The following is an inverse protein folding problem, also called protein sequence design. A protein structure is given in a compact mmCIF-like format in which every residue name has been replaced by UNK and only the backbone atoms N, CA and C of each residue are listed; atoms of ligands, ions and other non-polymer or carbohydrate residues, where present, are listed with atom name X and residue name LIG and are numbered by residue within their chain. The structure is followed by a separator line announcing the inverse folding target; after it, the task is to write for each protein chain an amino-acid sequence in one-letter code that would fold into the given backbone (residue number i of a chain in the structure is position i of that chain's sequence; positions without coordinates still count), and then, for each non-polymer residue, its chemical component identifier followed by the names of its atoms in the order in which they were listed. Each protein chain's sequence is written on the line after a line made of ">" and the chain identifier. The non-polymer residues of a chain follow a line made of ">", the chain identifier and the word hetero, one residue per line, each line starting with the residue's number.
data_IF_221983291667
#
_entry.id   IF_221983291667
#
_cell.length_a   1.000
_cell.length_b   1.000
_cell.length_c   1.000
_cell.angle_alpha   90.00
_cell.angle_beta   90.00
_cell.angle_gamma   90.00
#
_symmetry.space_group_name_H-M   'P 1'
#
loop_
_entity.id
_entity.type
_entity.pdbx_description
1 polymer ?
#
# COMPACT_ATOMS: atom_id res chain seq x y z
N UNK A 1 0.17 -11.72 3.93
CA UNK A 1 -0.26 -10.11 3.81
C UNK A 1 -2.08 -10.05 4.01
N UNK A 2 -2.12 -10.41 5.08
CA UNK A 2 -4.14 -10.50 5.64
C UNK A 2 -4.61 -8.63 4.79
N UNK A 3 -4.44 -8.39 3.66
CA UNK A 3 -5.23 -6.96 3.01
C UNK A 3 -6.73 -8.23 2.80
N UNK A 4 -7.69 -7.78 3.25
CA UNK A 4 -8.88 -8.33 2.96
C UNK A 4 -9.27 -7.52 1.11
N UNK A 5 -9.49 -7.99 0.23
CA UNK A 5 -9.65 -8.24 -1.60
C UNK A 5 -10.43 -8.67 -1.44
N UNK A 6 -11.38 -9.31 -0.91
CA UNK A 6 -12.23 -10.87 -0.72
C UNK A 6 -13.29 -10.05 -1.98
N UNK A 7 -13.82 -8.87 -1.99
CA UNK A 7 -14.57 -8.69 -3.23
C UNK A 7 -13.77 -7.78 -4.27
N UNK A 8 -12.49 -8.68 -5.02
CA UNK A 8 -12.03 -7.52 -5.81
C UNK A 8 -12.15 -8.55 -7.07
N UNK A 9 -12.99 -8.29 -8.53
CA UNK A 9 -13.11 -8.97 -9.31
C UNK A 9 -12.03 -9.57 -9.79
N UNK A 10 -10.65 -8.90 -10.01
CA UNK A 10 -9.59 -9.11 -10.42
C UNK A 10 -9.05 -10.42 -9.11
N UNK A 11 -9.41 -10.32 -8.12
CA UNK A 11 -9.19 -11.60 -7.82
C UNK A 11 -10.43 -12.67 -8.09
N UNK A 12 -11.13 -13.30 -8.43
CA UNK A 12 -12.21 -13.71 -9.06
C UNK A 12 -11.32 -15.61 -9.60
N UNK A 13 -12.20 -16.39 -9.11
CA UNK A 13 -11.43 -17.48 -10.27
C UNK A 13 -10.44 -18.14 -9.56
N UNK A 14 -9.34 -17.19 -8.71
CA UNK A 14 -7.88 -17.81 -8.53
C UNK A 14 -7.97 -19.03 -7.28
N UNK A 15 -7.36 -19.62 -6.91
CA UNK A 15 -6.81 -20.14 -5.69
C UNK A 15 -6.58 -19.71 -4.80
N UNK A 16 -5.79 -20.25 -3.71
CA UNK A 16 -4.84 -19.12 -2.62
C UNK A 16 -3.85 -18.56 -3.20
N UNK A 17 -2.79 -19.58 -3.44
CA UNK A 17 -1.62 -19.10 -4.39
C UNK A 17 -1.56 -17.89 -5.37
N UNK A 18 -2.36 -17.88 -5.92
CA UNK A 18 -2.56 -17.51 -7.08
C UNK A 18 -2.88 -16.15 -6.89
N UNK A 19 -4.13 -15.98 -5.42
CA UNK A 19 -4.16 -14.84 -5.49
C UNK A 19 -3.20 -14.01 -4.37
N UNK A 20 -2.21 -14.67 -3.77
CA UNK A 20 -0.78 -14.60 -3.40
C UNK A 20 -0.13 -13.81 -4.47
N UNK A 21 -0.05 -14.25 -5.13
CA UNK A 21 1.21 -13.98 -6.52
C UNK A 21 0.60 -12.33 -7.12
N UNK A 22 -0.69 -12.87 -7.61
CA UNK A 22 -1.06 -11.83 -7.85
C UNK A 22 -1.29 -10.32 -7.18
N UNK A 23 -2.01 -10.43 -6.14
CA UNK A 23 -1.11 -9.19 -4.92
C UNK A 23 0.35 -8.90 -4.67
N UNK A 24 0.98 -9.95 -4.58
CA UNK A 24 2.46 -9.69 -4.56
C UNK A 24 3.24 -8.50 -6.34
N UNK A 25 2.48 -9.06 -6.88
CA UNK A 25 2.68 -8.45 -8.16
C UNK A 25 2.50 -6.72 -8.15
N UNK A 26 1.15 -6.63 -7.54
CA UNK A 26 0.57 -5.50 -7.61
C UNK A 26 1.13 -4.52 -5.95
N UNK A 27 1.68 -5.46 -5.35
CA UNK A 27 2.40 -4.08 -4.57
C UNK A 27 3.69 -4.42 -5.15
N UNK A 28 4.22 -4.76 -5.77
CA UNK A 28 5.70 -4.30 -6.41
C UNK A 28 5.33 -3.03 -7.71
N UNK A 29 4.34 -3.19 -8.50
CA UNK A 29 4.05 -1.88 -9.14
C UNK A 29 3.46 -0.71 -8.10
N UNK A 30 3.05 -1.26 -6.56
CA UNK A 30 2.76 0.10 -5.96
C UNK A 30 3.92 0.61 -5.28
N UNK A 31 4.64 -0.11 -5.35
CA UNK A 31 6.06 0.48 -4.25
C UNK A 31 6.87 1.26 -5.68
N UNK A 32 6.99 1.06 -6.92
CA UNK A 32 7.43 2.11 -7.79
C UNK A 32 7.29 3.81 -7.57
N UNK A 33 5.94 3.94 -7.10
CA UNK A 33 5.47 5.27 -7.36
C UNK A 33 5.50 5.93 -6.16
N UNK A 34 6.29 7.24 -5.81
CA UNK A 34 6.72 8.02 -4.58
C UNK A 34 5.41 8.39 -3.95
N UNK A 35 4.48 8.10 -4.53
CA UNK A 35 2.99 9.07 -4.02
C UNK A 35 2.56 7.90 -2.71
N UNK A 36 3.36 6.40 -2.88
CA UNK A 36 2.81 5.38 -1.79
C UNK A 36 3.45 5.89 -0.74
N UNK A 37 4.50 7.01 -0.19
CA UNK A 37 5.19 7.53 0.39
C UNK A 37 4.60 8.81 1.34
N UNK A 38 3.82 9.58 0.51
CA UNK A 38 3.34 10.80 1.23
C UNK A 38 3.21 11.00 2.02
N UNK A 39 2.44 10.13 2.54
CA UNK A 39 1.43 10.34 4.43
C UNK A 39 2.72 9.79 5.38
N UNK A 40 4.10 9.02 4.85
CA UNK A 40 4.66 8.88 5.50
C UNK A 40 6.08 10.53 5.24
N UNK A 41 6.63 11.10 4.38
CA UNK A 41 6.83 12.44 4.15
C UNK A 41 5.87 13.51 4.99
N UNK A 42 4.23 13.20 4.89
CA UNK A 42 4.25 14.04 5.47
C UNK A 42 4.16 13.88 7.00
N UNK A 43 4.13 12.64 7.60
CA UNK A 43 4.73 12.48 9.07
C UNK A 43 5.96 12.99 9.40
N UNK A 44 6.80 12.84 8.49
CA UNK A 44 7.95 13.30 9.32
C UNK A 44 8.27 14.98 8.94
N UNK A 45 7.16 15.35 8.08
CA UNK A 45 7.51 17.35 7.94
C UNK A 45 6.60 17.40 9.37
N UNK A 46 5.79 16.99 9.91
CA UNK A 46 4.66 17.03 10.98
C UNK A 46 5.77 16.97 12.30
N UNK A 47 6.69 16.29 12.23
CA UNK A 47 7.34 15.74 13.56
C UNK A 47 8.44 16.83 13.55
N UNK A 48 9.02 16.64 12.36
CA UNK A 48 10.14 18.50 12.84
C UNK A 48 9.57 19.26 13.03
N UNK A 49 8.24 19.91 12.61
CA UNK A 49 7.65 21.16 12.56
C UNK A 49 7.40 21.36 14.03
N UNK A 50 6.39 20.23 14.69
CA UNK A 50 6.40 19.77 16.33
C UNK A 50 7.22 20.19 17.42
N UNK A 51 8.46 19.37 16.56
CA UNK A 51 9.64 19.37 17.64
C UNK A 51 10.22 20.83 17.79
N UNK A 52 10.42 21.65 16.71
CA UNK A 52 10.93 22.82 16.65
C UNK A 52 10.41 23.50 17.28
N UNK A 53 8.88 23.78 16.71
CA UNK A 53 7.91 25.32 17.17
C UNK A 53 7.20 24.50 17.79
N UNK A 54 6.81 23.47 18.61
CA UNK A 54 5.76 23.23 19.55
C UNK A 54 4.12 23.48 18.84
N UNK A 55 4.38 22.86 17.72
CA UNK A 55 2.92 23.34 16.94
C UNK A 55 1.30 22.55 17.66
N UNK A 56 2.03 22.19 18.91
CA UNK A 56 0.83 21.07 19.14
C UNK A 56 0.85 20.81 20.86
N UNK A 57 0.31 22.10 21.20
CA UNK A 57 0.96 21.88 23.13
C UNK A 57 0.50 20.66 23.95
N UNK A 58 -0.41 20.11 23.62
CA UNK A 58 -1.04 19.19 23.96
C UNK A 58 -0.70 17.29 23.14
N UNK A 59 -0.27 16.58 24.29
CA UNK A 59 0.09 15.24 23.71
C UNK A 59 -1.37 14.48 23.28
N UNK A 60 -2.39 14.65 23.47
CA UNK A 60 -3.56 14.20 23.15
C UNK A 60 -3.42 14.63 21.37
N UNK A 61 -3.60 15.79 20.97
CA UNK A 61 -3.97 16.46 19.96
C UNK A 61 -2.67 15.96 18.66
N UNK A 62 -1.21 15.75 19.30
CA UNK A 62 -0.43 15.05 19.13
C UNK A 62 -0.63 13.48 18.48
N UNK A 63 -1.34 12.96 19.45
CA UNK A 63 -1.52 11.76 19.30
C UNK A 63 -2.80 11.52 17.71
N UNK A 64 -3.93 12.59 17.87
CA UNK A 64 -4.75 12.11 16.97
C UNK A 64 -4.19 12.47 15.58
N UNK A 65 -3.49 13.71 15.34
CA UNK A 65 -2.84 13.94 14.04
C UNK A 65 -1.54 12.86 13.19
N UNK A 66 -1.43 12.12 14.38
CA UNK A 66 -0.41 10.93 14.06
C UNK A 66 -1.05 9.81 13.64
N UNK A 67 -2.13 9.62 14.22
CA UNK A 67 -3.14 8.95 13.99
C UNK A 67 -4.31 9.09 12.91
N UNK A 68 -4.19 10.24 12.55
CA UNK A 68 -4.75 10.63 11.02
C UNK A 68 -4.45 10.44 10.20
N UNK A 69 -3.09 10.45 9.87
CA UNK A 69 -2.08 10.56 9.29
C UNK A 69 -1.68 9.05 8.60
N UNK A 70 -1.56 8.44 10.15
CA UNK A 70 -1.23 6.80 9.81
C UNK A 70 -2.65 6.24 8.78
N UNK A 71 -4.00 6.63 9.40
CA UNK A 71 -5.20 5.89 8.46
C UNK A 71 -4.52 6.60 7.38
N UNK A 72 -4.40 7.83 7.24
CA UNK A 72 -4.65 7.97 5.67
C UNK A 72 -3.66 8.00 4.99
N UNK A 73 -2.01 6.85 5.64
CA UNK A 73 -0.96 5.83 5.23
C UNK A 73 -1.68 4.87 4.57
N UNK A 74 -2.56 4.33 5.62
CA UNK A 74 -2.98 3.07 5.23
C UNK A 74 -4.18 3.03 4.08
N UNK A 75 -4.99 4.11 3.90
CA UNK A 75 -5.81 4.10 2.49
C UNK A 75 -5.12 4.31 1.80
N UNK A 76 -4.13 4.88 1.41
CA UNK A 76 -3.11 5.27 0.50
C UNK A 76 -2.88 4.19 0.18
N UNK A 77 -1.92 3.25 0.59
CA UNK A 77 -0.99 1.95 0.42
C UNK A 77 -2.47 0.84 -0.16
N UNK A 78 -3.35 0.89 0.17
CA UNK A 78 -4.40 0.15 -0.07
C UNK A 78 -5.23 0.52 -2.04
N UNK A 79 -5.29 1.71 -1.91
CA UNK A 79 -5.98 2.53 -3.20
C UNK A 79 -4.54 2.24 -4.26
N UNK A 80 -2.92 2.62 -3.73
CA UNK A 80 -2.40 2.37 -4.65
C UNK A 80 -2.45 0.47 -5.09
N UNK A 81 -2.50 -0.26 -4.13
CA UNK A 81 -2.24 -1.76 -4.59
C UNK A 81 -3.73 -1.88 -5.42
N UNK A 82 -4.71 -1.89 -5.02
CA UNK A 82 -5.84 -1.58 -5.46
C UNK A 82 -5.93 -1.25 -7.06
N UNK A 83 -5.27 -0.30 -7.29
CA UNK A 83 -4.82 0.47 -8.87
C UNK A 83 -4.39 -0.87 -9.30
N UNK A 84 -3.45 -1.20 -8.91
CA UNK A 84 -2.41 -2.79 -9.73
C UNK A 84 -2.84 -3.32 -9.96
N UNK A 85 -4.00 -3.91 -9.39
CA UNK A 85 -4.72 -4.95 -9.12
C UNK A 85 -5.05 -5.90 -10.50
N UNK A 86 -5.62 -4.74 -11.40
CA UNK A 86 -5.86 -5.24 -12.75
C UNK A 86 -4.63 -5.30 -13.82
N UNK A 87 -3.75 -4.52 -13.84
CA UNK A 87 -2.86 -5.24 -14.21
C UNK A 87 -1.34 -5.96 -13.82
N UNK A 88 -1.80 -6.26 -12.83
CA UNK A 88 -0.93 -7.66 -12.23
C UNK A 88 -1.52 -8.53 -12.45
N UNK A 89 -2.84 -8.62 -12.22
CA UNK A 89 -3.40 -9.75 -12.72
C UNK A 89 -3.56 -10.39 -14.43
N UNK A 90 -3.62 -9.16 -15.54
CA UNK A 90 -3.05 -9.14 -16.78
C UNK A 90 -2.43 -9.90 -17.22
N UNK A 91 -1.05 -9.64 -16.15
CA UNK A 91 0.26 -9.85 -16.01
C UNK A 91 0.56 -11.56 -15.64
N UNK A 92 -0.07 -11.79 -14.42
CA UNK A 92 -0.09 -13.10 -13.80
C UNK A 92 -1.27 -14.32 -14.80
N UNK A 93 -2.22 -13.81 -15.70
CA UNK A 93 -3.09 -14.02 -16.39
C UNK A 93 -1.91 -14.59 -17.85
N UNK A 94 -0.99 -13.84 -18.21
CA UNK A 94 -0.21 -14.22 -19.21
C UNK A 94 1.09 -15.25 -19.08
N UNK A 95 1.68 -14.96 -17.82
CA UNK A 95 2.64 -15.81 -17.49
C UNK A 95 2.73 -16.69 -16.26
N UNK A 96 1.46 -16.77 -15.51
CA UNK A 96 1.51 -17.66 -14.86
C UNK A 96 2.38 -17.17 -13.45
N UNK A 97 2.02 -18.07 -12.65
CA UNK A 97 3.21 -18.43 -11.26
C UNK A 97 4.20 -17.62 -11.43
N UNK A 98 5.21 -17.77 -12.05
CA UNK A 98 6.47 -17.72 -12.50
C UNK A 98 6.69 -16.29 -13.41
N UNK A 99 5.05 -15.40 -13.27
CA UNK A 99 5.32 -14.25 -13.28
C UNK A 99 5.87 -13.43 -12.04
N UNK A 100 5.05 -13.94 -10.71
CA UNK A 100 5.26 -13.06 -9.23
C UNK A 100 6.96 -13.22 -9.10
N UNK A 101 7.44 -15.00 -9.42
CA UNK A 101 9.05 -15.06 -9.16
C UNK A 101 9.93 -13.94 -10.30
N UNK A 102 9.76 -13.39 -11.78
CA UNK A 102 10.58 -13.05 -12.25
C UNK A 102 10.28 -11.42 -12.05
N UNK A 103 9.04 -11.17 -11.70
CA UNK A 103 8.90 -9.24 -11.27
C UNK A 103 9.59 -9.33 -10.04
N UNK A 104 9.05 -9.99 -8.99
CA UNK A 104 9.78 -9.69 -8.06
C UNK A 104 10.66 -10.35 -7.70
N UNK A 105 11.68 -11.01 -7.79
CA UNK A 105 12.81 -11.25 -7.93
C UNK A 105 12.94 -12.73 -6.19
N UNK A 106 11.60 -13.06 -6.42
CA UNK A 106 11.44 -14.16 -5.12
C UNK A 106 10.56 -14.78 -5.30
#
# INVERSE_FOLDING_TARGET
>A
MPFSFSRRAELAGLDRASRRDVRRIAWHFAQRHWTLHAPAFAWIVFVLLHTRYQFVPERRDYLLVTLAIFVLGVVNIRLHIARYLKPARAVFDSLGSTAARTITGR
#
